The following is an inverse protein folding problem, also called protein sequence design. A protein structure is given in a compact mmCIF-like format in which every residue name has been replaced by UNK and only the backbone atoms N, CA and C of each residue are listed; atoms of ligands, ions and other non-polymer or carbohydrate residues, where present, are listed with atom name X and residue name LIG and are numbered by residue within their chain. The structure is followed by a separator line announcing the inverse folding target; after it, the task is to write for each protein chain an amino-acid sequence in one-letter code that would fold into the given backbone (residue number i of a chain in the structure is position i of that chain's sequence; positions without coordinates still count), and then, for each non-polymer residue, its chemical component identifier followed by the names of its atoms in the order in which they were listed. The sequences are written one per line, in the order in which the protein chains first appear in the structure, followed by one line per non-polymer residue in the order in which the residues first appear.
data_IF_041463286477
#
_entry.id   IF_041463286477
#
_cell.length_a   1.000
_cell.length_b   1.000
_cell.length_c   1.000
_cell.angle_alpha   90.00
_cell.angle_beta   90.00
_cell.angle_gamma   90.00
#
_symmetry.space_group_name_H-M   'P 1'
#
loop_
_entity.id
_entity.type
_entity.pdbx_description
1 polymer ?
#
# COMPACT_ATOMS: atom_id res chain seq x y z
N UNK A 1 7.47 46.73 65.31
CA UNK A 1 8.06 46.05 63.98
C UNK A 1 7.80 44.92 63.42
N UNK A 2 6.87 44.92 62.31
CA UNK A 2 6.89 43.95 61.87
C UNK A 2 8.25 43.09 60.55
N UNK A 3 8.76 42.45 60.89
CA UNK A 3 10.28 42.08 59.97
C UNK A 3 9.27 41.70 58.56
N UNK A 4 9.75 42.14 57.41
CA UNK A 4 9.59 41.04 56.16
C UNK A 4 10.16 40.48 55.79
N UNK A 5 9.79 39.19 55.32
CA UNK A 5 10.58 38.30 54.75
C UNK A 5 10.10 38.63 53.34
N UNK A 6 11.74 38.62 52.76
CA UNK A 6 11.70 39.08 51.33
C UNK A 6 11.97 37.25 50.88
N UNK A 7 11.26 36.02 50.36
CA UNK A 7 11.28 35.21 49.59
C UNK A 7 11.66 36.12 47.98
N UNK A 8 12.45 35.29 47.48
CA UNK A 8 13.53 35.37 46.00
C UNK A 8 12.89 34.47 45.53
N UNK A 9 11.81 34.01 44.76
CA UNK A 9 11.62 32.99 43.67
C UNK A 9 12.27 33.05 42.66
N UNK A 10 13.67 32.49 42.12
CA UNK A 10 14.43 32.05 41.19
C UNK A 10 13.54 31.38 40.30
N UNK A 11 12.59 31.84 39.37
CA UNK A 11 12.33 30.67 38.27
C UNK A 11 13.16 30.50 36.68
N UNK A 12 13.42 28.94 37.73
CA UNK A 12 14.71 28.80 36.08
C UNK A 12 13.38 28.25 34.97
N UNK A 13 13.42 28.88 34.29
CA UNK A 13 13.01 28.58 33.00
C UNK A 13 13.89 27.55 32.06
N UNK A 14 14.13 26.61 32.22
CA UNK A 14 14.65 25.61 31.43
C UNK A 14 13.73 25.47 30.28
N UNK A 15 14.22 26.60 28.72
CA UNK A 15 13.49 25.93 27.64
C UNK A 15 13.91 25.04 26.89
N UNK A 16 13.68 24.31 26.90
CA UNK A 16 14.06 23.32 25.61
C UNK A 16 13.09 23.72 25.11
N UNK A 17 13.45 24.28 23.58
CA UNK A 17 13.18 24.73 22.56
C UNK A 17 13.58 23.32 21.56
N UNK A 18 12.48 22.84 21.73
CA UNK A 18 12.12 21.56 20.98
C UNK A 18 11.26 22.30 19.72
N UNK A 19 11.83 22.26 18.37
CA UNK A 19 10.85 22.01 17.04
C UNK A 19 9.41 21.93 17.30
N UNK A 20 8.35 22.63 16.91
CA UNK A 20 6.53 21.95 17.60
C UNK A 20 6.80 20.52 16.69
N UNK A 21 6.43 19.98 17.48
CA UNK A 21 6.11 18.30 16.47
C UNK A 21 5.55 18.61 14.75
N UNK A 22 4.51 19.36 15.10
CA UNK A 22 4.08 20.14 13.76
C UNK A 22 3.66 21.30 13.61
N UNK A 23 4.10 22.11 12.47
CA UNK A 23 3.64 23.20 11.64
C UNK A 23 2.76 23.12 10.09
N UNK A 24 2.03 24.74 10.53
CA UNK A 24 1.10 24.42 9.29
C UNK A 24 2.19 25.58 8.65
N UNK A 25 2.85 25.49 7.47
CA UNK A 25 3.97 26.31 6.65
C UNK A 25 2.72 27.01 5.91
N UNK A 26 1.80 26.76 5.02
CA UNK A 26 0.60 27.54 5.01
C UNK A 26 -0.51 26.41 4.42
N UNK A 27 -1.63 27.28 4.54
CA UNK A 27 -3.32 26.41 4.14
C UNK A 27 -3.21 24.85 3.84
N UNK A 28 -3.21 23.70 4.61
CA UNK A 28 -3.64 22.68 3.98
C UNK A 28 -2.02 22.12 3.63
N UNK A 29 -0.96 22.71 4.19
CA UNK A 29 0.62 22.11 4.15
C UNK A 29 1.59 22.10 5.51
N UNK A 30 1.47 21.28 5.49
CA UNK A 30 1.90 20.89 7.12
C UNK A 30 3.44 20.17 6.93
N UNK A 31 4.76 20.52 7.86
CA UNK A 31 5.91 19.84 8.24
C UNK A 31 6.53 19.09 9.33
N UNK A 32 6.50 18.14 9.59
CA UNK A 32 6.75 17.48 11.02
C UNK A 32 8.07 16.66 10.76
N UNK A 33 8.83 16.45 11.68
CA UNK A 33 9.48 15.43 11.93
C UNK A 33 9.12 13.73 11.76
N UNK A 34 8.19 13.86 12.87
CA UNK A 34 7.37 11.90 12.94
C UNK A 34 6.44 12.05 12.24
N UNK A 35 6.52 10.84 11.73
CA UNK A 35 5.03 10.26 11.25
C UNK A 35 3.98 10.27 11.85
N UNK A 36 4.25 10.60 12.89
CA UNK A 36 3.29 9.78 13.96
C UNK A 36 2.08 11.66 14.29
N UNK A 37 2.72 12.52 13.60
CA UNK A 37 2.44 14.03 13.52
C UNK A 37 1.95 14.37 12.62
N UNK A 38 1.73 13.57 11.26
CA UNK A 38 0.78 13.70 10.41
C UNK A 38 -0.49 13.99 9.95
N UNK A 39 -0.94 14.84 10.07
CA UNK A 39 -2.75 15.31 10.29
C UNK A 39 -3.37 14.37 8.54
N UNK A 40 -3.23 12.81 8.90
CA UNK A 40 -3.78 12.38 7.97
C UNK A 40 -5.46 11.92 8.39
N UNK A 41 -6.29 11.95 7.33
CA UNK A 41 -8.33 11.48 7.76
C UNK A 41 -7.77 10.07 7.88
N UNK A 42 -8.79 10.26 9.45
CA UNK A 42 -8.90 8.72 9.44
C UNK A 42 -10.32 8.05 9.78
N UNK A 43 -11.20 8.97 8.97
CA UNK A 43 -12.66 8.99 8.95
C UNK A 43 -13.38 9.14 7.46
N UNK A 44 -14.40 8.82 6.81
CA UNK A 44 -15.26 9.40 5.85
C UNK A 44 -14.75 8.53 4.35
N UNK A 45 -13.67 7.30 4.14
CA UNK A 45 -13.05 6.73 3.44
C UNK A 45 -13.54 4.99 3.72
N UNK A 46 -14.20 4.49 2.55
CA UNK A 46 -14.27 3.04 2.36
C UNK A 46 -12.69 2.67 2.21
N UNK A 47 -11.89 2.93 1.93
CA UNK A 47 -10.59 2.63 1.55
C UNK A 47 -9.30 3.81 1.31
N UNK A 48 -8.38 3.68 2.51
CA UNK A 48 -7.04 4.39 2.62
C UNK A 48 -5.89 3.70 1.79
N UNK A 49 -5.44 4.25 1.19
CA UNK A 49 -4.40 3.90 -0.07
C UNK A 49 -2.97 4.92 0.30
N UNK A 50 -1.65 3.77 1.02
CA UNK A 50 -0.27 4.84 0.53
C UNK A 50 0.08 4.34 -0.88
N UNK A 51 0.19 5.14 -1.72
CA UNK A 51 0.94 4.81 -2.82
C UNK A 51 2.53 5.12 -2.80
N UNK A 52 3.22 3.78 -2.80
CA UNK A 52 4.90 4.28 -2.71
C UNK A 52 5.42 4.18 -4.03
N UNK A 53 6.86 4.67 -3.88
CA UNK A 53 7.75 3.73 -3.99
C UNK A 53 8.23 2.70 -3.89
N UNK A 54 8.30 1.27 -4.11
CA UNK A 54 8.85 0.74 -3.13
C UNK A 54 10.24 0.33 -2.93
N UNK A 55 9.99 -0.17 -1.83
CA UNK A 55 11.55 -0.02 -1.03
C UNK A 55 12.40 0.96 -0.75
N UNK A 56 11.26 1.86 0.13
CA UNK A 56 12.05 3.27 0.71
C UNK A 56 11.37 2.56 1.97
N UNK A 57 12.43 2.78 3.23
CA UNK A 57 11.94 2.67 4.66
C UNK A 57 10.77 3.23 5.40
N UNK A 58 11.06 4.49 4.89
CA UNK A 58 10.34 5.47 5.63
C UNK A 58 8.90 5.80 4.70
N UNK A 59 8.33 5.29 3.91
CA UNK A 59 7.35 4.96 3.75
C UNK A 59 6.64 3.43 4.37
N UNK A 60 7.31 2.36 4.89
CA UNK A 60 7.27 1.65 5.10
C UNK A 60 6.65 1.91 6.44
N UNK A 61 7.59 2.96 7.30
CA UNK A 61 6.77 3.88 8.74
C UNK A 61 5.57 4.28 8.35
N UNK A 62 5.64 5.11 6.82
CA UNK A 62 4.05 5.84 6.96
C UNK A 62 2.70 5.25 7.10
N UNK A 63 3.22 3.69 6.43
CA UNK A 63 2.06 2.72 6.23
C UNK A 63 1.60 2.15 7.70
N UNK A 64 2.90 2.18 8.55
CA UNK A 64 2.68 1.30 9.80
C UNK A 64 2.14 2.32 10.56
N UNK A 65 2.39 3.66 10.76
CA UNK A 65 1.87 4.62 11.46
C UNK A 65 0.49 4.84 11.47
N UNK A 66 -0.20 4.72 9.53
CA UNK A 66 -1.33 5.03 9.29
C UNK A 66 -1.83 3.84 9.51
N UNK A 67 -1.68 2.43 9.91
CA UNK A 67 -2.40 1.60 10.39
C UNK A 67 -2.75 2.01 11.92
N UNK A 68 -2.23 2.35 12.43
CA UNK A 68 -2.08 2.33 14.10
C UNK A 68 -3.35 3.12 14.33
N UNK A 69 -3.06 4.54 13.69
CA UNK A 69 -3.91 5.95 13.51
C UNK A 69 -5.70 5.30 13.00
N UNK A 70 -5.65 4.53 12.26
CA UNK A 70 -7.27 4.01 11.49
C UNK A 70 -7.06 3.04 12.01
N UNK A 71 -6.72 2.15 12.82
CA UNK A 71 -7.13 1.20 14.10
C UNK A 71 -7.45 1.93 15.57
N UNK A 72 -6.63 2.69 16.13
CA UNK A 72 -7.37 3.71 17.29
C UNK A 72 -7.94 4.05 16.40
N UNK A 73 -8.52 4.86 15.58
CA UNK A 73 -9.88 5.51 15.12
C UNK A 73 -10.93 4.93 15.14
N UNK A 74 -10.85 3.98 14.49
CA UNK A 74 -12.11 2.92 12.98
C UNK A 74 -11.94 1.66 13.92
N UNK A 75 -11.17 1.32 14.33
CA UNK A 75 -11.45 -0.41 14.81
C UNK A 75 -10.97 -1.03 13.20
N UNK A 76 -10.07 -0.49 12.44
CA UNK A 76 -9.54 -0.98 10.68
C UNK A 76 -8.70 -1.85 11.74
N UNK A 77 -9.27 -3.38 10.58
CA UNK A 77 -8.34 -4.29 10.66
C UNK A 77 -7.68 -5.14 9.57
N UNK A 78 -8.28 -4.18 8.42
CA UNK A 78 -7.58 -4.83 7.28
C UNK A 78 -7.02 -4.73 6.44
N UNK A 79 -6.20 -5.06 5.88
CA UNK A 79 -4.63 -4.34 5.42
C UNK A 79 -4.64 -5.20 4.00
N UNK A 80 -4.57 -4.29 2.67
CA UNK A 80 -4.18 -5.13 1.52
C UNK A 80 -3.61 -4.60 1.15
N UNK A 81 -2.26 -5.74 0.48
CA UNK A 81 -0.98 -5.35 -0.01
C UNK A 81 -0.95 -6.07 -1.76
N UNK A 82 -0.26 -5.12 -2.46
CA UNK A 82 0.58 -5.42 -3.49
C UNK A 82 1.06 -6.58 -2.99
N UNK A 83 0.89 -8.05 -3.42
CA UNK A 83 1.45 -9.05 -3.08
C UNK A 83 0.74 -10.45 -3.93
N UNK A 84 1.57 -11.38 -4.12
CA UNK A 84 0.85 -12.97 -4.37
C UNK A 84 -0.05 -13.30 -3.55
N UNK A 85 -1.58 -13.39 -4.24
CA UNK A 85 -2.75 -14.12 -3.06
C UNK A 85 -2.35 -15.43 -2.44
N UNK A 86 -1.66 -16.17 -3.53
CA UNK A 86 -1.44 -17.56 -3.00
C UNK A 86 -0.33 -17.63 -1.90
N UNK A 87 0.00 -17.02 -1.27
CA UNK A 87 1.03 -16.71 0.25
C UNK A 87 0.09 -16.25 1.27
N UNK A 88 -0.96 -15.65 1.05
CA UNK A 88 -2.20 -14.80 2.11
C UNK A 88 -2.01 -15.95 3.03
N UNK A 89 -2.28 -16.97 3.50
CA UNK A 89 -2.49 -17.98 4.72
C UNK A 89 -0.68 -17.84 5.34
N UNK A 90 -0.19 -18.23 4.55
CA UNK A 90 1.60 -17.99 5.13
C UNK A 90 1.87 -16.13 6.00
N UNK A 91 0.89 -15.14 5.15
CA UNK A 91 1.31 -14.00 5.47
C UNK A 91 0.51 -13.86 6.73
N UNK A 92 -0.47 -14.51 6.70
CA UNK A 92 -1.31 -14.31 8.47
C UNK A 92 -0.92 -15.21 9.43
N UNK A 93 -0.49 -16.38 9.23
CA UNK A 93 0.36 -17.04 10.13
C UNK A 93 1.35 -16.39 10.49
N UNK A 94 2.19 -15.93 10.06
CA UNK A 94 3.32 -15.10 10.46
C UNK A 94 2.88 -14.04 11.57
N UNK A 95 2.42 -13.07 10.91
CA UNK A 95 1.45 -12.13 11.44
C UNK A 95 1.15 -12.15 12.92
N UNK A 96 0.22 -13.23 13.18
CA UNK A 96 -0.80 -13.56 13.67
C UNK A 96 0.33 -14.50 15.38
N UNK A 97 1.65 -14.62 14.65
CA UNK A 97 2.69 -15.55 15.48
C UNK A 97 2.09 -17.07 15.68
N UNK A 98 1.43 -17.18 14.86
CA UNK A 98 1.52 -19.05 14.32
C UNK A 98 2.77 -19.41 14.20
N UNK A 99 3.71 -19.07 13.31
CA UNK A 99 4.80 -19.31 12.85
C UNK A 99 5.93 -18.36 13.42
N UNK A 100 7.09 -18.30 13.44
CA UNK A 100 8.31 -17.14 13.46
C UNK A 100 9.09 -17.29 11.96
N UNK A 101 8.53 -17.94 11.32
CA UNK A 101 9.53 -18.40 9.34
C UNK A 101 8.54 -17.82 8.91
N UNK A 102 8.94 -16.29 8.24
CA UNK A 102 8.18 -15.72 7.36
C UNK A 102 8.64 -16.68 5.97
N UNK A 103 7.89 -16.66 4.96
CA UNK A 103 7.66 -17.79 3.94
C UNK A 103 9.06 -16.78 2.70
N UNK A 104 9.58 -17.08 2.37
CA UNK A 104 10.71 -16.57 1.25
C UNK A 104 10.27 -16.18 -0.30
N UNK A 105 9.34 -16.23 -0.49
CA UNK A 105 8.67 -15.40 -1.20
C UNK A 105 7.38 -14.13 -1.11
N UNK A 106 7.89 -13.91 0.56
CA UNK A 106 7.11 -13.01 0.90
C UNK A 106 8.55 -11.58 1.33
N UNK A 107 9.39 -11.79 0.77
CA UNK A 107 11.00 -11.35 1.56
C UNK A 107 10.87 -9.82 0.97
N UNK A 108 10.06 -9.25 0.03
CA UNK A 108 9.69 -7.97 -0.24
C UNK A 108 8.84 -7.48 0.42
N UNK A 109 8.17 -8.08 1.27
CA UNK A 109 7.34 -7.67 2.21
C UNK A 109 7.46 -7.45 3.74
N UNK A 110 9.03 -8.00 4.26
CA UNK A 110 8.88 -8.66 5.42
C UNK A 110 9.15 -7.67 6.17
N UNK A 111 9.74 -6.13 5.84
CA UNK A 111 9.49 -5.05 6.72
C UNK A 111 8.04 -5.01 7.06
N UNK A 112 6.99 -4.90 5.84
CA UNK A 112 5.65 -4.15 6.62
C UNK A 112 5.29 -5.51 7.11
N UNK A 113 5.39 -6.96 7.04
CA UNK A 113 5.01 -7.75 8.02
C UNK A 113 5.30 -7.60 9.29
N UNK A 114 6.45 -7.70 9.53
CA UNK A 114 7.03 -7.80 10.67
C UNK A 114 6.54 -6.68 11.24
N UNK A 115 6.39 -5.36 10.64
CA UNK A 115 5.62 -4.06 11.42
C UNK A 115 4.58 -4.33 11.98
N UNK A 116 3.62 -5.38 11.37
CA UNK A 116 2.45 -5.63 11.43
C UNK A 116 2.10 -6.62 12.43
N UNK A 117 3.18 -7.81 12.25
CA UNK A 117 3.22 -8.90 13.60
C UNK A 117 3.86 -8.05 15.22
N UNK A 118 4.70 -7.11 14.97
CA UNK A 118 4.67 -6.61 16.33
C UNK A 118 3.64 -6.08 16.87
N UNK A 119 3.05 -5.41 15.96
CA UNK A 119 1.49 -4.05 16.44
C UNK A 119 0.84 -5.23 16.71
N UNK A 120 0.10 -6.33 16.00
CA UNK A 120 -0.18 -7.63 16.31
C UNK A 120 -0.34 -8.35 17.84
N UNK A 121 1.25 -8.42 18.01
CA UNK A 121 1.68 -8.52 19.87
C UNK A 121 1.29 -7.73 20.75
N UNK A 122 1.01 -6.63 20.24
CA UNK A 122 -0.25 -5.40 21.20
C UNK A 122 -1.33 -5.33 21.27
N UNK A 123 -2.00 -5.99 20.41
CA UNK A 123 -3.49 -6.17 20.36
C UNK A 123 -4.20 -7.20 20.72
N UNK A 124 -5.19 -7.09 21.22
CA UNK A 124 -6.50 -8.35 21.53
C UNK A 124 -6.80 -9.07 20.63
N UNK A 125 -6.64 -10.74 20.78
CA UNK A 125 -6.94 -11.43 19.40
C UNK A 125 -8.20 -10.75 18.55
N UNK A 126 -9.41 -10.08 19.21
CA UNK A 126 -10.65 -10.05 18.33
C UNK A 126 -10.25 -8.88 17.76
N UNK A 127 -8.99 -8.01 17.93
CA UNK A 127 -9.12 -6.72 17.21
C UNK A 127 -7.42 -6.46 16.46
N UNK A 128 -6.83 -8.17 16.00
CA UNK A 128 -5.49 -7.90 15.50
C UNK A 128 -6.27 -7.93 13.97
N UNK A 129 -5.00 -7.36 13.19
CA UNK A 129 -4.93 -7.13 11.76
C UNK A 129 -4.61 -8.46 10.92
N UNK A 130 -5.12 -8.22 9.96
CA UNK A 130 -5.89 -8.98 9.09
C UNK A 130 -4.62 -8.66 7.38
N UNK A 131 -4.26 -9.10 7.10
CA UNK A 131 -3.38 -8.97 5.75
C UNK A 131 -4.33 -10.00 4.87
N UNK A 132 -4.56 -9.20 3.42
CA UNK A 132 -4.91 -9.81 2.09
C UNK A 132 -3.64 -9.50 1.36
N UNK A 133 -3.76 -10.25 0.43
CA UNK A 133 -2.87 -10.52 -0.45
C UNK A 133 -3.39 -10.52 -1.84
N UNK A 134 -3.55 -9.06 -2.54
CA UNK A 134 -4.59 -9.38 -3.77
C UNK A 134 -4.12 -9.31 -5.15
N UNK A 135 -2.45 -9.28 -5.49
CA UNK A 135 -2.06 -9.55 -6.36
C UNK A 135 -2.25 -10.71 -7.56
N UNK A 136 -1.55 -10.96 -8.47
CA UNK A 136 -1.93 -11.61 -9.75
C UNK A 136 -0.77 -12.60 -10.40
N UNK A 137 0.37 -12.25 -10.06
CA UNK A 137 0.98 -12.18 -10.91
C UNK A 137 2.54 -13.17 -10.40
N UNK A 138 1.81 -14.07 -9.83
CA UNK A 138 2.17 -15.70 -8.96
C UNK A 138 2.48 -16.65 -10.17
N UNK A 139 3.93 -16.71 -9.78
CA UNK A 139 4.34 -18.05 -10.21
C UNK A 139 3.55 -19.26 -11.05
N UNK A 140 3.57 -20.35 -11.40
CA UNK A 140 2.58 -21.25 -11.29
C UNK A 140 2.34 -22.11 -10.31
N UNK A 141 3.74 -22.61 -9.67
CA UNK A 141 3.70 -23.19 -8.39
C UNK A 141 2.88 -22.54 -7.12
N UNK A 142 2.97 -21.55 -7.04
CA UNK A 142 2.12 -20.36 -5.88
C UNK A 142 0.74 -21.08 -6.01
N UNK A 143 0.53 -20.89 -7.68
CA UNK A 143 -1.10 -20.69 -7.86
C UNK A 143 -1.41 -22.39 -7.78
N UNK A 144 -0.75 -23.03 -8.03
CA UNK A 144 -0.85 -24.90 -7.64
C UNK A 144 -1.14 -24.58 -6.14
N UNK A 145 -0.21 -24.23 -5.24
CA UNK A 145 -0.28 -24.93 -4.23
C UNK A 145 -1.57 -23.74 -3.26
N UNK A 146 -2.10 -22.35 -3.55
CA UNK A 146 -3.40 -21.65 -3.68
C UNK A 146 -4.49 -22.98 -3.89
N UNK A 147 -4.40 -23.15 -5.11
CA UNK A 147 -5.89 -24.63 -5.55
C UNK A 147 -5.52 -25.86 -4.55
N UNK A 148 -4.35 -26.50 -3.58
CA UNK A 148 -4.54 -27.20 -2.95
C UNK A 148 -5.19 -26.80 -1.99
N UNK A 149 -4.60 -25.29 -1.24
CA UNK A 149 -5.33 -24.58 0.11
C UNK A 149 -6.77 -24.69 0.19
N UNK A 150 -7.14 -23.64 -0.90
CA UNK A 150 -8.64 -24.17 -1.73
C UNK A 150 -9.10 -25.01 -1.39
N UNK A 151 -8.84 -26.31 -2.02
CA UNK A 151 -9.40 -27.74 -2.09
C UNK A 151 -9.12 -28.48 -0.54
N UNK A 152 -8.47 -28.02 -0.13
CA UNK A 152 -8.35 -28.63 1.07
C UNK A 152 -9.56 -27.66 2.33
N UNK A 153 -9.73 -26.61 2.20
CA UNK A 153 -10.61 -25.55 2.40
C UNK A 153 -12.10 -26.07 2.50
N UNK A 154 -12.39 -26.42 1.32
CA UNK A 154 -13.53 -26.33 0.71
C UNK A 154 -14.05 -28.09 0.98
N UNK A 155 -13.11 -28.75 1.38
CA UNK A 155 -13.11 -30.31 1.47
C UNK A 155 -13.63 -31.34 -0.13
N UNK A 156 -12.93 -30.94 -0.73
CA UNK A 156 -13.68 -31.62 -2.11
C UNK A 156 -12.85 -32.67 -2.61
N UNK A 157 -12.37 -33.56 -1.16
CA UNK A 157 -11.32 -34.79 -2.17
C UNK A 157 -12.18 -36.12 -2.60
N UNK A 158 -12.98 -35.90 -3.98
CA UNK A 158 -13.47 -36.28 -4.58
C UNK A 158 -12.67 -36.01 -6.06
N UNK A 159 -12.25 -34.33 -6.18
CA UNK A 159 -11.82 -33.58 -7.06
C UNK A 159 -10.15 -34.12 -7.15
N UNK A 160 -9.58 -34.50 -7.93
CA UNK A 160 -7.90 -34.84 -8.31
C UNK A 160 -7.29 -33.54 -8.70
N UNK A 161 -6.48 -33.35 -7.23
CA UNK A 161 -5.61 -32.47 -7.88
C UNK A 161 -4.29 -32.95 -8.31
N UNK A 162 -3.97 -32.50 -9.41
CA UNK A 162 -2.43 -33.04 -10.10
C UNK A 162 -1.47 -32.77 -9.71
N UNK A 163 -0.04 -33.34 -9.13
CA UNK A 163 0.93 -33.33 -8.76
C UNK A 163 1.77 -31.69 -9.41
N UNK A 164 2.26 -31.06 -8.86
CA UNK A 164 2.74 -29.98 -9.72
C UNK A 164 3.45 -30.23 -10.56
N UNK A 165 4.25 -31.15 -11.27
CA UNK A 165 5.07 -31.45 -11.91
C UNK A 165 4.32 -32.05 -13.57
N UNK A 166 3.10 -32.59 -13.07
CA UNK A 166 1.59 -32.82 -13.78
C UNK A 166 0.92 -31.38 -14.14
N UNK A 167 1.01 -30.72 -13.17
CA UNK A 167 -0.14 -29.16 -13.29
C UNK A 167 0.83 -28.20 -14.38
N UNK A 168 2.49 -28.29 -13.95
CA UNK A 168 3.40 -27.38 -15.00
C UNK A 168 3.17 -27.83 -16.41
N UNK A 169 2.83 -29.30 -17.22
CA UNK A 169 2.58 -29.91 -17.78
C UNK A 169 1.01 -29.14 -18.91
N UNK A 170 0.35 -28.83 -18.19
CA UNK A 170 -1.16 -28.44 -18.31
C UNK A 170 -1.01 -27.39 -19.70
N UNK A 171 -2.34 -26.95 -19.96
CA UNK A 171 -2.34 -25.68 -20.44
C UNK A 171 -3.48 -24.88 -19.57
N UNK A 172 -3.82 -24.05 -20.32
CA UNK A 172 -4.68 -23.16 -19.85
C UNK A 172 -6.22 -23.54 -19.76
N UNK A 173 -6.62 -24.66 -20.56
CA UNK A 173 -7.96 -24.78 -20.44
C UNK A 173 -7.94 -26.09 -20.11
N UNK A 174 -7.00 -27.01 -19.27
CA UNK A 174 -7.10 -28.07 -18.28
C UNK A 174 -6.92 -27.67 -16.98
N UNK A 175 -6.26 -26.59 -16.67
CA UNK A 175 -6.34 -25.75 -15.55
C UNK A 175 -7.57 -24.91 -15.12
N UNK A 176 -7.88 -24.37 -16.08
CA UNK A 176 -9.60 -23.89 -15.68
C UNK A 176 -10.58 -24.74 -15.66
N UNK A 177 -10.64 -25.97 -16.36
CA UNK A 177 -11.51 -26.84 -16.38
C UNK A 177 -11.53 -27.60 -14.81
N UNK A 178 -10.47 -27.42 -13.76
CA UNK A 178 -10.04 -27.91 -12.30
C UNK A 178 -10.17 -27.10 -11.55
N UNK A 179 -10.13 -25.35 -11.84
CA UNK A 179 -10.43 -24.33 -11.05
C UNK A 179 -12.59 -23.84 -10.97
N UNK A 180 -12.98 -24.85 -12.27
CA UNK A 180 -14.36 -24.44 -12.44
C UNK A 180 -14.91 -25.62 -11.68
N UNK A 181 -14.32 -27.37 -11.41
CA UNK A 181 -15.01 -27.95 -10.72
C UNK A 181 -15.08 -27.64 -8.93
N UNK A 182 -13.82 -26.89 -8.65
CA UNK A 182 -13.61 -26.76 -7.39
C UNK A 182 -14.40 -25.67 -7.31
N UNK A 183 -14.95 -24.73 -7.86
CA UNK A 183 -15.43 -23.79 -7.66
C UNK A 183 -17.60 -24.45 -7.70
N UNK A 184 -17.79 -25.09 -8.29
CA UNK A 184 -19.26 -26.02 -8.53
C UNK A 184 -18.61 -26.88 -7.18
N UNK A 185 -18.11 -27.01 -6.28
CA UNK A 185 -17.85 -28.00 -5.12
C UNK A 185 -17.74 -26.82 -3.99
N UNK A 186 -17.71 -25.59 -4.22
CA UNK A 186 -17.46 -24.50 -2.64
C UNK A 186 -18.49 -23.73 -2.85
N UNK A 187 -18.77 -23.78 -1.53
CA UNK A 187 -20.54 -23.10 -0.80
C UNK A 187 -20.71 -22.14 -0.44
N UNK A 188 -19.53 -21.17 -0.14
CA UNK A 188 -19.13 -20.03 0.65
C UNK A 188 -18.80 -18.92 -0.47
N UNK A 189 -18.58 -17.47 -0.36
CA UNK A 189 -18.63 -16.63 -1.56
C UNK A 189 -16.99 -16.28 -1.21
N UNK A 190 -16.32 -16.90 -0.26
CA UNK A 190 -15.18 -16.51 0.22
C UNK A 190 -13.75 -17.29 -0.81
N UNK A 191 -14.51 -18.22 -0.76
CA UNK A 191 -13.82 -19.95 -1.27
C UNK A 191 -14.04 -19.60 -3.24
N UNK A 192 -15.52 -19.11 -3.42
CA UNK A 192 -15.52 -18.82 -4.84
C UNK A 192 -15.16 -17.73 -5.05
N UNK A 193 -14.54 -16.21 -4.37
CA UNK A 193 -13.95 -15.23 -4.83
C UNK A 193 -12.36 -15.19 -5.19
N UNK A 194 -11.70 -16.77 -4.15
CA UNK A 194 -10.51 -17.39 -4.18
C UNK A 194 -10.26 -17.75 -5.32
N UNK A 195 -11.00 -18.79 -5.53
CA UNK A 195 -11.20 -19.39 -7.31
C UNK A 195 -11.12 -18.88 -8.47
N UNK A 196 -12.52 -17.64 -8.45
CA UNK A 196 -12.20 -16.65 -9.45
C UNK A 196 -10.96 -15.79 -9.85
N UNK A 197 -10.00 -15.25 -8.50
CA UNK A 197 -8.62 -14.92 -8.51
C UNK A 197 -7.84 -15.85 -9.09
N UNK A 198 -7.85 -16.91 -8.85
CA UNK A 198 -7.33 -18.35 -8.89
C UNK A 198 -7.15 -18.53 -10.96
N UNK A 199 -8.42 -18.13 -11.14
CA UNK A 199 -8.79 -18.34 -12.89
C UNK A 199 -8.24 -17.25 -13.44
N UNK A 200 -7.63 -16.22 -13.11
CA UNK A 200 -7.20 -14.85 -13.45
C UNK A 200 -5.91 -15.03 -13.66
N UNK A 201 -5.27 -15.48 -12.48
CA UNK A 201 -3.67 -15.54 -12.15
C UNK A 201 -3.26 -16.52 -13.08
N UNK A 202 -4.03 -17.69 -13.71
CA UNK A 202 -3.80 -18.70 -14.55
C UNK A 202 -4.01 -17.90 -16.12
N UNK A 203 -4.87 -17.24 -16.23
CA UNK A 203 -5.00 -16.54 -17.84
C UNK A 203 -3.70 -15.56 -17.92
N UNK A 204 -3.44 -14.78 -17.05
CA UNK A 204 -2.35 -13.89 -16.85
C UNK A 204 -1.04 -14.49 -17.07
N UNK A 205 -0.52 -15.90 -16.58
CA UNK A 205 0.31 -16.44 -16.80
C UNK A 205 0.37 -16.88 -17.44
N UNK A 206 -0.59 -17.55 -18.45
CA UNK A 206 -0.26 -18.17 -19.61
C UNK A 206 -0.65 -17.14 -21.19
N UNK A 207 -0.83 -16.08 -20.71
CA UNK A 207 -0.54 -14.83 -21.79
C UNK A 207 0.84 -13.96 -21.69
N UNK A 208 1.55 -15.29 -20.91
CA UNK A 208 3.20 -15.08 -20.59
C UNK A 208 3.75 -14.29 -20.00
N UNK A 209 3.13 -13.14 -19.16
CA UNK A 209 3.45 -12.68 -17.80
C UNK A 209 4.04 -13.64 -16.61
N UNK A 210 5.19 -13.71 -16.27
CA UNK A 210 5.61 -13.98 -15.43
C UNK A 210 6.33 -13.21 -14.55
N UNK A 211 5.67 -12.60 -13.18
CA UNK A 211 6.93 -12.31 -12.25
C UNK A 211 7.38 -13.06 -10.97
N UNK A 212 8.65 -13.21 -10.77
CA UNK A 212 9.45 -14.04 -9.72
C UNK A 212 10.12 -13.44 -8.90
N UNK A 213 10.37 -13.07 -7.65
CA UNK A 213 11.07 -12.46 -6.61
C UNK A 213 12.27 -11.44 -7.07
N UNK A 214 12.67 -11.69 -8.70
CA UNK A 214 13.40 -10.73 -9.06
C UNK A 214 13.36 -9.94 -10.11
N UNK A 215 14.35 -9.48 -10.89
CA UNK A 215 13.59 -8.16 -11.91
C UNK A 215 12.24 -8.91 -13.07
N UNK A 216 11.61 -8.04 -13.24
CA UNK A 216 10.49 -8.59 -14.27
C UNK A 216 10.79 -9.17 -15.39
N UNK A 217 10.37 -10.20 -15.63
CA UNK A 217 10.93 -10.95 -17.28
C UNK A 217 9.37 -11.32 -17.24
N UNK A 218 8.71 -10.30 -18.98
CA UNK A 218 7.50 -10.56 -19.29
C UNK A 218 7.51 -9.45 -20.47
N UNK A 219 6.01 -9.34 -20.99
CA UNK A 219 5.72 -8.06 -21.48
C UNK A 219 4.71 -7.54 -21.07
N UNK A 220 4.52 -6.60 -20.35
CA UNK A 220 3.51 -6.09 -19.61
C UNK A 220 2.27 -5.13 -20.61
N UNK A 221 2.19 -5.96 -21.81
CA UNK A 221 0.69 -6.07 -22.16
C UNK A 221 -0.81 -6.18 -21.56
N UNK A 222 -0.46 -7.23 -20.20
CA UNK A 222 -1.69 -7.62 -19.92
C UNK A 222 -2.35 -7.05 -18.44
N UNK A 223 -1.83 -5.34 -18.06
CA UNK A 223 -1.85 -4.60 -17.36
C UNK A 223 -3.38 -4.22 -16.85
N UNK A 224 -4.57 -3.94 -18.05
CA UNK A 224 -5.95 -3.76 -17.81
C UNK A 224 -6.42 -4.94 -16.98
N UNK A 225 -5.98 -6.27 -17.48
CA UNK A 225 -6.27 -7.42 -16.54
C UNK A 225 -6.13 -8.04 -15.44
N UNK A 226 -4.99 -7.30 -14.86
CA UNK A 226 -4.72 -7.05 -13.59
C UNK A 226 -5.28 -6.20 -12.61
N UNK A 227 -4.93 -5.22 -12.78
CA UNK A 227 -6.40 -4.00 -12.36
C UNK A 227 -7.63 -4.02 -12.01
N UNK A 228 -8.17 -5.05 -13.34
CA UNK A 228 -9.34 -5.19 -13.21
C UNK A 228 -9.67 -6.30 -11.83
N UNK A 229 -8.75 -7.43 -12.02
CA UNK A 229 -9.04 -8.31 -10.84
C UNK A 229 -8.72 -7.70 -9.30
N UNK A 230 -7.72 -6.83 -9.30
CA UNK A 230 -7.32 -6.42 -8.09
C UNK A 230 -8.63 -5.37 -7.69
N UNK A 231 -9.49 -4.67 -8.41
CA UNK A 231 -10.38 -4.10 -8.06
C UNK A 231 -11.29 -4.97 -7.92
N UNK A 232 -11.59 -6.51 -8.09
CA UNK A 232 -12.97 -7.23 -8.04
C UNK A 232 -12.09 -7.51 -6.49
N UNK A 233 -11.03 -8.10 -6.00
CA UNK A 233 -10.76 -8.28 -4.42
C UNK A 233 -10.97 -7.22 -3.80
N UNK A 234 -10.17 -5.76 -3.70
CA UNK A 234 -10.46 -4.66 -3.26
C UNK A 234 -12.36 -4.65 -3.34
N UNK A 235 -12.91 -4.89 -4.10
CA UNK A 235 -14.67 -4.51 -3.93
C UNK A 235 -14.85 -5.95 -2.80
N UNK A 236 -14.53 -7.06 -3.13
CA UNK A 236 -14.48 -8.36 -2.17
C UNK A 236 -14.44 -7.76 -0.68
N UNK A 237 -13.46 -7.18 -0.22
CA UNK A 237 -13.00 -6.76 0.69
C UNK A 237 -13.95 -5.40 1.38
N UNK A 238 -14.22 -4.92 0.37
CA UNK A 238 -15.17 -3.50 1.29
C UNK A 238 -16.60 -4.03 0.95
N UNK A 239 -16.71 -4.91 0.45
CA UNK A 239 -18.33 -5.11 0.81
C UNK A 239 -18.64 -5.97 1.35
N UNK A 240 -17.71 -7.50 1.64
CA UNK A 240 -18.09 -8.20 2.67
C UNK A 240 -17.63 -7.97 3.91
N UNK A 241 -16.80 -7.01 4.51
CA UNK A 241 -16.37 -6.71 5.67
C UNK A 241 -17.29 -6.03 6.35
N UNK A 242 -18.83 -5.59 5.87
CA UNK A 242 -19.78 -4.78 7.16
C UNK A 242 -19.23 -3.63 7.24
N UNK A 243 -18.50 -2.83 6.46
CA UNK A 243 -18.75 -1.39 6.60
C UNK A 243 -17.33 -1.33 7.78
N UNK A 244 -15.95 -1.90 7.59
CA UNK A 244 -14.74 -1.73 8.50
C UNK A 244 -13.88 -1.45 7.14
N UNK A 245 -13.42 0.26 7.04
CA UNK A 245 -11.94 0.48 6.01
C UNK A 245 -11.14 -0.58 6.24
N UNK A 246 -10.41 0.16 4.84
CA UNK A 246 -9.67 -0.91 4.34
C UNK A 246 -8.04 -0.27 4.15
N UNK A 247 -7.28 -0.37 4.59
CA UNK A 247 -5.76 0.23 4.44
C UNK A 247 -4.62 -0.67 3.62
N UNK A 248 -4.33 -0.04 1.99
CA UNK A 248 -3.78 -0.53 1.22
C UNK A 248 -2.67 0.31 1.50
N UNK A 249 -1.78 -1.13 0.81
CA UNK A 249 -0.09 -0.49 0.63
C UNK A 249 -0.06 -0.80 -0.86
N UNK A 250 0.49 -0.21 -2.41
CA UNK A 250 0.66 -0.34 -3.22
C UNK A 250 1.65 0.87 -3.83
N UNK A 251 2.26 0.24 -5.51
CA UNK A 251 3.18 1.22 -5.98
C UNK A 251 2.23 2.30 -6.42
N UNK A 252 2.71 3.44 -6.10
CA UNK A 252 1.73 4.72 -6.56
C UNK A 252 0.95 5.17 -7.97
N UNK A 253 1.43 4.03 -8.90
CA UNK A 253 0.46 4.55 -10.02
C UNK A 253 -0.93 3.64 -9.72
N UNK A 254 -0.94 2.86 -9.32
CA UNK A 254 -2.17 1.81 -7.92
C UNK A 254 -3.26 2.93 -7.34
N UNK A 255 -2.60 3.70 -6.87
CA UNK A 255 -3.12 4.43 -6.12
C UNK A 255 -3.81 6.05 -6.83
N UNK A 256 -3.43 6.41 -8.18
CA UNK A 256 -4.14 7.42 -9.26
C UNK A 256 -5.34 6.80 -8.94
N UNK A 257 -6.36 8.19 -9.05
CA UNK A 257 -8.08 8.44 -9.21
C UNK A 257 -7.91 8.58 -10.69
N UNK A 258 -7.09 9.00 -11.36
CA UNK A 258 -7.29 9.78 -13.20
C UNK A 258 -5.86 8.99 -13.26
N UNK A 259 -6.13 9.24 -14.76
CA UNK A 259 -4.97 8.98 -15.74
C UNK A 259 -4.08 10.11 -16.09
N UNK A 260 -2.74 9.68 -15.39
CA UNK A 260 -2.31 11.07 -14.68
C UNK A 260 -0.72 10.83 -15.69
N UNK A 261 -0.03 9.75 -16.22
CA UNK A 261 1.10 9.71 -16.61
C UNK A 261 1.15 9.75 -18.22
N UNK A 262 2.49 10.74 -18.29
CA UNK A 262 2.28 11.11 -19.84
C UNK A 262 2.74 10.03 -20.79
N UNK A 263 3.61 9.28 -20.51
CA UNK A 263 3.86 8.02 -21.61
C UNK A 263 3.32 6.46 -20.51
N UNK A 264 2.19 6.36 -20.21
CA UNK A 264 1.69 4.87 -19.65
C UNK A 264 2.62 3.68 -20.08
N UNK A 265 2.89 2.31 -19.75
CA UNK A 265 3.36 1.59 -20.56
C UNK A 265 2.18 0.52 -20.98
N UNK A 266 1.05 0.95 -20.64
CA UNK A 266 -0.34 0.42 -21.08
C UNK A 266 -1.01 1.56 -21.11
N UNK A 267 -1.45 2.17 -22.77
CA UNK A 267 -2.14 3.05 -22.66
C UNK A 267 -3.51 3.06 -22.84
N UNK A 268 -4.35 3.61 -21.97
CA UNK A 268 -5.90 3.56 -21.56
C UNK A 268 -5.68 2.78 -19.84
N UNK A 269 -4.99 2.11 -20.04
CA UNK A 269 -5.23 1.02 -18.21
C UNK A 269 -5.15 2.25 -17.35
N UNK A 270 -6.58 2.14 -16.69
CA UNK A 270 -6.87 2.59 -15.33
C UNK A 270 -6.77 1.51 -14.15
N UNK A 271 -5.84 2.39 -13.18
CA UNK A 271 -5.32 1.60 -11.94
C UNK A 271 -6.70 1.21 -11.40
N UNK A 272 -6.77 0.27 -10.49
CA UNK A 272 -8.04 0.14 -9.81
C UNK A 272 -8.33 0.90 -8.66
N UNK A 273 -7.81 1.92 -8.28
CA UNK A 273 -8.08 3.00 -7.21
C UNK A 273 -8.80 3.82 -8.22
N UNK A 274 -8.91 3.90 -9.43
CA UNK A 274 -9.58 5.16 -10.34
C UNK A 274 -10.76 4.55 -11.02
N UNK A 275 -11.00 2.94 -10.69
CA UNK A 275 -12.25 1.95 -11.22
C UNK A 275 -13.07 1.57 -9.31
N UNK A 276 -12.34 1.72 -8.70
CA UNK A 276 -13.37 1.92 -7.55
C UNK A 276 -14.09 3.55 -7.16
N UNK A 277 -13.17 4.38 -7.67
CA UNK A 277 -13.64 5.66 -7.38
C UNK A 277 -15.10 5.92 -8.11
N UNK A 278 -14.79 5.51 -9.72
CA UNK A 278 -15.80 5.33 -10.72
C UNK A 278 -16.78 4.49 -9.98
N UNK A 279 -17.15 3.59 -9.37
CA UNK A 279 -17.73 2.39 -9.04
C UNK A 279 -18.38 2.74 -7.78
N UNK A 280 -18.09 3.95 -7.16
CA UNK A 280 -18.56 4.64 -5.66
C UNK A 280 -18.25 4.58 -4.70
N UNK A 281 -16.67 3.76 -4.76
CA UNK A 281 -16.45 3.06 -3.42
C UNK A 281 -15.40 5.02 -2.96
N UNK A 282 -15.68 5.35 -1.68
CA UNK A 282 -14.81 6.49 -1.32
C UNK A 282 -13.60 5.99 -1.10
N UNK A 283 -12.21 6.63 -1.65
CA UNK A 283 -10.92 6.21 -1.49
C UNK A 283 -10.42 7.74 -0.83
N UNK A 284 -9.57 7.61 -0.19
CA UNK A 284 -8.80 8.53 0.35
C UNK A 284 -7.03 7.72 -0.22
N UNK A 285 -6.53 8.65 -1.38
CA UNK A 285 -5.21 8.17 -1.90
C UNK A 285 -4.31 9.10 -1.56
N UNK A 286 -2.90 8.95 -1.13
CA UNK A 286 -1.84 9.30 -0.81
C UNK A 286 -0.34 8.82 -1.96
N UNK A 287 0.03 10.07 -2.63
CA UNK A 287 1.17 9.85 -3.11
C UNK A 287 2.66 9.99 -2.01
N UNK A 288 3.52 8.84 -1.43
CA UNK A 288 4.56 9.01 -0.79
C UNK A 288 5.92 8.77 -1.44
N UNK A 289 6.75 9.40 -1.31
CA UNK A 289 8.09 9.90 -2.25
C UNK A 289 9.02 10.67 -1.23
N UNK A 290 10.65 10.34 -1.39
CA UNK A 290 11.62 10.79 -1.05
C UNK A 290 12.25 11.84 -2.61
N UNK A 291 12.20 12.86 -1.62
CA UNK A 291 13.29 14.13 -2.53
C UNK A 291 14.40 13.17 -3.15
N UNK A 292 15.56 12.94 -2.11
CA UNK A 292 16.57 12.13 -2.27
C UNK A 292 16.55 11.02 -1.62
N UNK A 293 17.83 10.33 -1.98
CA UNK A 293 18.13 9.32 -1.12
C UNK A 293 18.18 8.11 -1.94
N UNK A 294 17.94 6.55 -1.66
CA UNK A 294 18.44 5.25 -2.25
C UNK A 294 17.18 4.39 -1.64
N UNK A 295 16.70 3.80 -2.86
CA UNK A 295 15.56 2.33 -2.48
C UNK A 295 16.60 1.48 -2.61
N UNK A 296 15.88 0.11 -2.25
CA UNK A 296 16.27 -1.06 -2.66
C UNK A 296 15.09 -2.01 -3.03
N UNK A 297 14.92 -2.10 -4.38
CA UNK A 297 13.62 -3.48 -4.81
C UNK A 297 14.22 -4.05 -5.49
N UNK A 298 13.22 -5.55 -5.45
CA UNK A 298 13.98 -6.65 -6.48
C UNK A 298 15.75 -6.90 -6.59
N UNK A 299 16.14 -6.88 -5.70
CA UNK A 299 17.55 -6.96 -5.97
C UNK A 299 18.17 -5.78 -6.80
N UNK A 300 17.53 -4.47 -7.30
CA UNK A 300 18.30 -3.73 -7.65
C UNK A 300 18.29 -2.61 -6.94
N UNK A 301 19.31 -1.47 -6.46
CA UNK A 301 19.33 -0.34 -6.23
C UNK A 301 19.20 0.70 -7.12
N UNK A 302 18.29 1.37 -6.12
CA UNK A 302 18.11 2.74 -7.03
C UNK A 302 18.13 4.02 -6.24
N UNK A 303 18.82 5.30 -7.57
CA UNK A 303 18.90 6.70 -6.46
C UNK A 303 16.89 7.48 -6.65
N UNK A 304 16.63 7.82 -5.09
CA UNK A 304 15.49 8.77 -5.49
C UNK A 304 15.80 9.82 -5.63
N UNK A 305 15.10 10.66 -6.74
CA UNK A 305 15.27 11.65 -6.95
C UNK A 305 13.66 12.17 -7.49
N UNK A 306 13.33 13.69 -6.48
CA UNK A 306 12.17 14.17 -6.74
C UNK A 306 12.73 15.59 -6.99
N UNK A 307 12.92 16.11 -8.21
CA UNK A 307 12.68 17.48 -8.34
C UNK A 307 11.34 18.56 -8.28
N UNK A 308 11.99 18.89 -6.68
CA UNK A 308 10.92 19.60 -5.67
C UNK A 308 10.52 21.46 -6.68
N UNK A 309 11.26 21.59 -7.83
CA UNK A 309 10.81 22.68 -9.00
C UNK A 309 10.00 22.89 -9.83
N UNK A 310 9.81 21.48 -10.01
CA UNK A 310 8.47 20.78 -10.85
C UNK A 310 7.41 20.84 -10.37
N UNK A 311 7.22 20.37 -9.47
CA UNK A 311 6.05 20.75 -8.49
C UNK A 311 5.50 22.23 -8.10
N UNK A 312 4.51 22.35 -8.51
CA UNK A 312 4.41 23.74 -8.47
C UNK A 312 2.66 24.31 -8.46
N UNK A 313 2.57 25.34 -7.17
CA UNK A 313 1.18 25.23 -6.60
C UNK A 313 0.48 26.03 -7.59
N UNK A 314 -0.57 26.25 -7.37
CA UNK A 314 -1.58 27.95 -8.03
C UNK A 314 -0.83 28.96 -8.33
N UNK A 315 -0.39 29.34 -7.19
CA UNK A 315 -0.15 30.78 -6.67
C UNK A 315 1.48 30.73 -7.51
N UNK A 316 1.75 29.78 -8.37
CA UNK A 316 3.06 29.84 -8.74
C UNK A 316 3.70 29.37 -8.24
N UNK A 317 4.17 29.07 -6.37
CA UNK A 317 5.19 28.70 -5.35
C UNK A 317 5.97 27.25 -5.93
N UNK A 318 6.71 27.37 -5.82
CA UNK A 318 7.19 25.46 -6.22
C UNK A 318 7.33 24.59 -4.67
N UNK A 319 7.42 23.14 -4.67
CA UNK A 319 7.65 22.74 -3.32
C UNK A 319 9.11 22.88 -2.92
N UNK A 320 10.01 22.99 -3.92
CA UNK A 320 10.95 23.65 -3.20
C UNK A 320 11.07 25.01 -2.29
N UNK A 321 10.04 25.80 -2.54
CA UNK A 321 10.13 27.32 -1.97
C UNK A 321 9.32 26.54 -0.42
N UNK A 322 8.34 26.20 -0.79
CA UNK A 322 7.53 25.84 1.02
C UNK A 322 8.83 24.82 1.40
N UNK A 323 9.57 23.90 1.24
CA UNK A 323 10.62 22.82 1.74
C UNK A 323 11.93 23.86 2.32
N UNK A 324 11.88 25.20 1.78
CA UNK A 324 12.62 26.76 2.21
C UNK A 324 11.78 27.15 3.32
N UNK A 325 10.54 26.63 3.40
CA UNK A 325 10.55 27.75 4.60
C UNK A 325 9.98 26.78 5.99
N UNK A 326 10.72 25.70 6.11
CA UNK A 326 10.45 24.96 6.65
C UNK A 326 11.18 23.69 7.22
N UNK A 327 12.97 24.40 7.15
CA UNK A 327 14.16 23.94 6.53
C UNK A 327 14.31 22.73 7.76
N UNK A 328 13.91 22.63 9.13
CA UNK A 328 13.80 21.80 10.00
C UNK A 328 12.88 20.91 10.53
N UNK A 329 12.42 20.48 9.50
CA UNK A 329 11.32 19.20 9.73
C UNK A 329 11.84 18.30 8.28
N UNK A 330 11.56 16.89 8.69
CA UNK A 330 11.91 16.09 7.42
C UNK A 330 11.17 15.67 6.71
N UNK A 331 9.77 15.68 7.24
CA UNK A 331 8.22 15.43 6.55
C UNK A 331 7.64 16.36 5.75
N UNK A 332 7.05 16.84 4.83
CA UNK A 332 5.87 17.72 4.67
C UNK A 332 4.61 16.85 3.98
N UNK A 333 3.52 16.96 4.08
CA UNK A 333 2.39 16.54 4.20
C UNK A 333 1.34 17.66 3.16
N UNK A 334 1.19 17.68 1.98
CA UNK A 334 0.31 18.53 1.47
C UNK A 334 -1.06 18.02 1.15
N UNK A 335 -2.28 18.41 1.68
CA UNK A 335 -3.49 18.21 1.21
C UNK A 335 -4.44 18.56 0.11
N UNK A 336 -4.19 17.43 -0.62
CA UNK A 336 -4.77 18.27 -2.06
C UNK A 336 -6.16 18.55 -2.19
N UNK A 337 -7.15 18.24 -1.46
CA UNK A 337 -8.43 18.62 -1.08
C UNK A 337 -8.70 19.66 -0.91
N UNK A 338 -7.50 20.58 -0.15
CA UNK A 338 -7.42 22.26 0.20
C UNK A 338 -7.67 22.74 -1.42
N UNK A 339 -8.77 23.73 -1.49
CA UNK A 339 -8.40 24.49 -3.02
C UNK A 339 -7.29 25.21 -3.33
N UNK A 340 -6.63 25.56 -2.31
CA UNK A 340 -4.99 25.97 -2.86
C UNK A 340 -3.84 25.20 -3.39
N UNK A 341 -4.22 23.72 -3.01
CA UNK A 341 -3.41 22.68 -3.38
C UNK A 341 -3.78 21.92 -4.32
N UNK A 342 -5.09 21.99 -4.54
CA UNK A 342 -5.95 21.20 -5.25
C UNK A 342 -5.50 21.07 -6.93
N UNK A 343 -4.87 22.46 -6.83
CA UNK A 343 -4.99 22.53 -8.55
C UNK A 343 -3.22 22.52 -8.94
N UNK A 344 -2.44 22.23 -7.81
CA UNK A 344 -0.84 21.99 -7.90
C UNK A 344 -0.81 20.61 -9.46
N UNK A 345 0.48 21.40 -10.30
CA UNK A 345 0.79 20.09 -11.04
C UNK A 345 2.35 19.49 -11.12
N UNK A 346 2.23 18.48 -10.74
CA UNK A 346 3.11 17.55 -10.50
C UNK A 346 4.62 17.76 -11.16
N UNK A 347 4.58 17.81 -12.29
CA UNK A 347 5.47 18.00 -13.37
C UNK A 347 5.68 16.47 -14.08
N UNK A 348 6.80 16.41 -14.96
CA UNK A 348 7.24 14.75 -15.26
C UNK A 348 7.17 14.01 -14.51
N UNK A 349 6.72 12.73 -14.82
CA UNK A 349 6.27 12.28 -15.72
C UNK A 349 4.71 12.03 -15.31
N UNK A 350 3.87 13.34 -15.02
CA UNK A 350 2.65 13.26 -15.37
C UNK A 350 2.19 14.50 -16.29
N UNK A 351 1.14 14.62 -16.14
CA UNK A 351 0.26 15.39 -17.41
C UNK A 351 0.19 16.79 -16.70
N UNK A 352 0.09 17.83 -17.48
CA UNK A 352 -0.52 18.79 -16.70
C UNK A 352 -2.01 18.82 -16.37
N UNK A 353 -2.41 17.93 -15.14
CA UNK A 353 -3.80 18.35 -14.37
C UNK A 353 -3.75 18.36 -13.30
N UNK A 354 -4.40 18.88 -12.35
CA UNK A 354 -4.57 19.09 -11.31
C UNK A 354 -4.43 17.91 -10.26
N UNK A 355 -2.95 17.74 -9.13
CA UNK A 355 -2.68 16.89 -8.29
C UNK A 355 -4.07 16.09 -7.68
N UNK A 356 -4.84 17.26 -7.44
CA UNK A 356 -5.82 16.57 -6.58
C UNK A 356 -7.32 16.04 -7.42
N UNK A 357 -7.03 15.77 -8.73
CA UNK A 357 -7.58 15.12 -9.63
C UNK A 357 -6.79 13.42 -9.22
N UNK A 358 -5.75 13.20 -8.97
CA UNK A 358 -4.97 12.29 -9.14
C UNK A 358 -4.69 11.70 -7.88
N UNK A 359 -4.77 12.16 -6.64
CA UNK A 359 -4.03 12.03 -4.83
C UNK A 359 -5.12 12.89 -4.17
N UNK A 360 -5.58 12.45 -2.97
CA UNK A 360 -5.91 13.27 -2.18
C UNK A 360 -5.18 14.05 -0.68
N UNK A 361 -4.15 13.62 -1.44
CA UNK A 361 -2.47 14.19 -0.75
C UNK A 361 -1.20 13.38 -0.99
N UNK A 362 0.08 14.06 -0.16
CA UNK A 362 0.73 14.17 -0.92
C UNK A 362 2.24 14.42 0.30
N UNK A 363 3.14 12.90 0.47
CA UNK A 363 3.84 13.16 1.35
C UNK A 363 5.09 13.06 1.09
N UNK A 364 6.06 14.29 1.31
CA UNK A 364 7.49 14.06 1.08
C UNK A 364 7.78 13.84 2.09
N UNK A 365 9.14 13.13 2.50
CA UNK A 365 10.02 12.74 2.86
C UNK A 365 11.50 13.44 2.48
N UNK A 366 12.33 14.58 3.25
CA UNK A 366 13.46 15.24 2.22
C UNK A 366 14.55 14.08 2.50
N UNK A 367 14.43 12.94 2.65
CA UNK A 367 15.46 11.82 2.28
C UNK A 367 15.50 10.83 3.15
N UNK A 368 15.17 9.53 1.95
CA UNK A 368 15.16 8.58 2.17
C UNK A 368 16.00 7.14 2.19
N UNK A 369 15.66 6.22 2.78
CA UNK A 369 16.75 5.32 2.88
C UNK A 369 16.64 3.83 2.32
N UNK A 370 17.23 2.97 1.86
CA UNK A 370 16.51 1.73 1.47
C UNK A 370 16.09 0.34 2.16
N UNK A 371 14.83 0.62 2.38
CA UNK A 371 14.42 -0.82 3.11
C UNK A 371 15.65 -2.27 3.69
N UNK A 372 15.51 -2.66 4.60
CA UNK A 372 16.39 -3.86 5.16
C UNK A 372 16.03 -5.04 3.83
N UNK A 373 17.10 -5.38 3.01
CA UNK A 373 16.70 -6.32 2.00
C UNK A 373 16.74 -8.11 2.83
N UNK A 374 15.45 -8.21 3.04
CA UNK A 374 14.72 -9.72 3.41
C UNK A 374 14.85 -11.08 2.34
N UNK A 375 15.61 -10.74 1.32
CA UNK A 375 15.51 -11.59 0.33
C UNK A 375 16.88 -12.41 -0.04
N UNK A 376 17.73 -12.21 0.91
CA UNK A 376 19.14 -12.88 0.56
C UNK A 376 19.60 -13.32 1.60
#
# INVERSE_FOLDING_TARGET
MKKICLILVVGIVTGCFGSPALIEVRQGVYAVNEVADLPLPTSGYDVYIVGEMHGLHEISLLFLEYLKMLHESTGLQIVALEEDQSYEEDANEYISGATDILRVDLCLRANILKGIRWYNETLPENEKIYVHLVDLDSPLSAIHEHILDIHEEIGAGDIDIPSLEEFEEWNEDDARILVEQLKEAAKDPESINQLETVEISLSYYYAGNRIEIGPVVGFQSDAPIREEAITQNMQYLVKELQGQPVLALFGSWHAQKSLALINPSAPDCKSWAMRLTESGVSIYSVFARGLSGKGYWRDERYDVELNAHRVQFADGTTLSTVLGDAPDYSILYVDLRVDENSSALLGNPFRDIPAGEIYDAFVVFRDVTPMENACS
#
